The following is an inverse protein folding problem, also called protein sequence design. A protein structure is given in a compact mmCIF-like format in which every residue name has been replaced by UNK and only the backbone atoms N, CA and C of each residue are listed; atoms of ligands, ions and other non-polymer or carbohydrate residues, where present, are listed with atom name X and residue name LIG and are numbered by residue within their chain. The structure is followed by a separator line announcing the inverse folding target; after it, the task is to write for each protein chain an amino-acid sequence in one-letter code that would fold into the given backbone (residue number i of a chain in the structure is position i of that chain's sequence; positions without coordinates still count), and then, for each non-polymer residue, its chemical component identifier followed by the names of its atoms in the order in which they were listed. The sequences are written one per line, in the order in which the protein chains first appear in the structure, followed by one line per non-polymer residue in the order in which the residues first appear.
data_IF_242026462789
#
_entry.id   IF_242026462789
#
_cell.length_a   1.000
_cell.length_b   1.000
_cell.length_c   1.000
_cell.angle_alpha   90.00
_cell.angle_beta   90.00
_cell.angle_gamma   90.00
#
_symmetry.space_group_name_H-M   'P 1'
#
loop_
_entity.id
_entity.type
_entity.pdbx_description
1 polymer ?
#
# COMPACT_ATOMS: atom_id res chain seq x y z
N UNK A 1 -15.43 -24.41 -4.98
CA UNK A 1 -15.31 -22.46 -4.49
C UNK A 1 -15.71 -21.79 -5.44
N UNK A 2 -16.78 -20.83 -6.03
CA UNK A 2 -16.94 -19.87 -6.54
C UNK A 2 -16.59 -18.85 -6.36
N UNK A 3 -15.25 -17.63 -6.70
CA UNK A 3 -14.23 -16.83 -6.35
C UNK A 3 -15.69 -16.04 -7.03
N UNK A 4 -16.59 -15.27 -6.70
CA UNK A 4 -17.03 -14.19 -6.59
C UNK A 4 -16.57 -12.95 -5.97
N UNK A 5 -15.18 -12.64 -7.42
CA UNK A 5 -14.75 -11.58 -6.70
C UNK A 5 -15.66 -10.29 -7.07
N UNK A 6 -16.14 -9.49 -5.96
CA UNK A 6 -16.83 -7.94 -6.05
C UNK A 6 -15.88 -7.17 -6.56
N UNK A 7 -15.99 -6.60 -7.37
CA UNK A 7 -15.54 -5.46 -8.25
C UNK A 7 -13.96 -4.53 -7.77
N UNK A 8 -14.97 -4.03 -6.11
CA UNK A 8 -14.21 -3.85 -4.85
C UNK A 8 -13.12 -4.35 -4.61
N UNK A 9 -12.98 -5.62 -4.44
CA UNK A 9 -11.73 -6.71 -4.06
C UNK A 9 -10.86 -6.31 -5.16
N UNK A 10 -10.83 -5.96 -6.50
CA UNK A 10 -10.05 -6.18 -7.55
C UNK A 10 -9.57 -4.65 -7.79
N UNK A 11 -10.16 -3.85 -7.47
CA UNK A 11 -9.56 -2.31 -7.28
C UNK A 11 -9.01 -2.11 -5.91
N UNK A 12 -9.08 -2.57 -4.85
CA UNK A 12 -8.02 -2.80 -3.68
C UNK A 12 -6.71 -3.56 -3.91
N UNK A 13 -6.41 -4.76 -4.48
CA UNK A 13 -5.40 -4.90 -5.11
C UNK A 13 -4.59 -4.53 -6.06
N UNK A 14 -5.15 -3.51 -7.08
CA UNK A 14 -5.02 -3.21 -8.00
C UNK A 14 -3.90 -1.87 -7.01
N UNK A 15 -5.08 -0.97 -6.19
CA UNK A 15 -4.28 0.08 -5.74
C UNK A 15 -3.23 -0.25 -4.72
N UNK A 16 -3.45 -1.26 -3.96
CA UNK A 16 -2.29 -2.08 -3.04
C UNK A 16 -0.69 -2.31 -3.76
N UNK A 17 -1.35 -3.30 -4.73
CA UNK A 17 -0.02 -3.12 -5.60
C UNK A 17 0.60 -1.88 -6.48
N UNK A 18 -0.10 -1.01 -6.90
CA UNK A 18 0.49 -0.06 -7.24
C UNK A 18 1.23 0.78 -6.11
N UNK A 19 0.86 0.96 -4.93
CA UNK A 19 1.47 1.57 -4.03
C UNK A 19 2.63 1.05 -3.41
N UNK A 20 2.42 -0.57 -3.32
CA UNK A 20 3.71 -1.13 -3.44
C UNK A 20 4.77 -1.13 -4.52
N UNK A 21 4.09 -1.17 -5.68
CA UNK A 21 5.48 -0.68 -6.56
C UNK A 21 6.16 0.81 -6.52
N UNK A 22 5.10 1.95 -6.11
CA UNK A 22 6.03 2.95 -5.80
C UNK A 22 6.79 2.94 -4.64
N UNK A 23 6.40 2.10 -3.70
CA UNK A 23 7.36 2.15 -2.65
C UNK A 23 8.72 1.45 -3.29
N UNK A 24 8.56 0.90 -4.00
CA UNK A 24 9.87 -0.07 -4.74
C UNK A 24 10.41 0.63 -5.18
N UNK A 25 9.63 1.62 -6.33
CA UNK A 25 10.87 2.47 -7.03
C UNK A 25 11.58 3.19 -6.31
N UNK A 26 10.71 4.05 -5.11
CA UNK A 26 11.68 4.91 -4.43
C UNK A 26 12.37 4.59 -3.27
N UNK A 27 12.19 3.39 -3.21
CA UNK A 27 13.51 2.53 -2.12
C UNK A 27 14.23 2.55 -3.30
N UNK A 28 14.19 1.64 -4.20
CA UNK A 28 15.34 1.29 -5.05
C UNK A 28 15.98 2.72 -5.13
N UNK A 29 15.43 3.70 -6.05
CA UNK A 29 16.05 4.94 -6.02
C UNK A 29 17.30 5.46 -5.39
N UNK A 30 16.32 5.89 -3.67
CA UNK A 30 17.46 6.21 -2.52
C UNK A 30 18.28 4.88 -2.65
N UNK A 31 18.34 3.77 -2.44
CA UNK A 31 19.80 2.91 -2.25
C UNK A 31 20.58 2.90 -3.99
N UNK A 32 19.96 2.69 -4.58
CA UNK A 32 20.47 2.90 -6.12
C UNK A 32 21.69 4.41 -6.44
N UNK A 33 21.05 5.25 -6.15
CA UNK A 33 21.00 6.69 -7.07
C UNK A 33 21.62 7.90 -6.14
N UNK A 34 22.64 7.05 -5.26
CA UNK A 34 23.30 7.91 -4.35
C UNK A 34 24.30 7.72 -5.05
N UNK A 35 25.11 9.27 -6.14
CA UNK A 35 26.17 9.58 -6.12
C UNK A 35 27.54 9.91 -5.09
N UNK A 36 28.63 9.13 -5.08
CA UNK A 36 29.70 10.15 -4.43
C UNK A 36 29.93 11.65 -4.20
N UNK A 37 29.26 12.45 -4.74
CA UNK A 37 28.74 13.82 -4.76
C UNK A 37 28.14 14.23 -3.84
N UNK A 38 27.83 13.44 -2.16
CA UNK A 38 26.90 13.75 -1.54
C UNK A 38 27.23 13.20 -0.48
N UNK A 39 27.05 14.04 1.01
CA UNK A 39 27.90 13.77 1.90
C UNK A 39 27.28 11.96 2.89
N UNK A 40 28.38 11.71 3.06
CA UNK A 40 28.10 10.00 3.79
C UNK A 40 27.38 10.08 4.74
N UNK A 41 26.68 10.95 5.48
CA UNK A 41 25.87 10.83 6.36
C UNK A 41 24.39 10.56 6.08
N UNK A 42 24.21 11.94 4.87
CA UNK A 42 23.03 12.12 3.64
C UNK A 42 22.52 10.71 3.23
N UNK A 43 23.94 10.29 2.42
CA UNK A 43 23.75 8.76 2.21
C UNK A 43 23.50 7.69 2.75
N UNK A 44 24.24 7.19 4.40
CA UNK A 44 23.51 6.30 4.85
C UNK A 44 21.80 6.46 5.56
N UNK A 45 21.57 7.75 5.61
CA UNK A 45 20.13 7.84 6.27
C UNK A 45 19.48 7.61 4.92
N UNK A 46 19.59 7.85 3.35
CA UNK A 46 18.74 7.60 2.28
C UNK A 46 19.38 6.11 2.06
N UNK A 47 20.01 5.61 2.45
CA UNK A 47 20.37 3.55 2.44
C UNK A 47 19.24 3.26 3.07
N UNK A 48 19.19 3.68 4.77
CA UNK A 48 17.96 2.91 5.85
C UNK A 48 16.60 3.71 4.95
N UNK A 49 16.47 4.50 5.14
CA UNK A 49 15.17 5.04 4.50
C UNK A 49 14.79 4.35 3.35
N UNK A 50 15.83 4.23 1.83
CA UNK A 50 15.57 3.26 0.89
C UNK A 50 15.21 1.73 1.57
N UNK A 51 15.88 1.19 2.04
CA UNK A 51 15.55 -0.42 2.58
C UNK A 51 14.44 -0.24 3.23
N UNK A 52 14.21 0.33 4.11
CA UNK A 52 12.43 -0.09 4.52
C UNK A 52 11.63 0.05 3.49
N UNK A 53 11.85 1.32 2.92
CA UNK A 53 10.92 1.32 1.87
C UNK A 53 10.37 0.26 0.71
N UNK A 54 11.86 -0.72 0.51
CA UNK A 54 11.53 -1.73 -0.45
C UNK A 54 11.04 -2.86 0.65
N UNK A 55 10.92 -3.16 2.01
CA UNK A 55 10.38 -3.53 2.80
C UNK A 55 8.88 -3.69 2.75
N UNK A 56 8.51 -1.96 2.97
CA UNK A 56 7.50 -1.91 3.07
C UNK A 56 6.52 -1.89 1.73
N UNK A 57 7.37 -1.48 0.91
CA UNK A 57 6.77 -2.24 -1.18
C UNK A 57 6.87 -3.48 -1.41
N UNK A 58 7.62 -4.33 -0.57
CA UNK A 58 7.67 -5.88 -0.81
C UNK A 58 6.13 -6.52 -0.17
N UNK A 59 6.02 -5.85 1.14
CA UNK A 59 4.98 -6.41 2.15
C UNK A 59 3.87 -6.36 1.80
N UNK A 60 3.90 -4.53 1.07
CA UNK A 60 2.11 -4.27 0.48
C UNK A 60 2.13 -5.02 -1.23
N UNK A 61 2.64 -5.34 -1.43
CA UNK A 61 2.50 -6.37 -3.02
C UNK A 61 2.40 -7.97 -2.00
N UNK A 62 3.03 -8.28 -1.28
CA UNK A 62 2.05 -9.51 -0.71
C UNK A 62 1.30 -9.67 0.09
N UNK A 63 0.86 -8.55 0.83
CA UNK A 63 -0.77 -8.41 1.47
C UNK A 63 -1.89 -7.88 0.30
N UNK A 64 -1.65 -7.56 -0.28
CA UNK A 64 -2.75 -7.45 -1.95
C UNK A 64 -2.84 -8.95 -2.32
N UNK A 65 -1.80 -9.76 -2.89
CA UNK A 65 -1.92 -10.64 -3.35
C UNK A 65 -2.21 -12.00 -2.70
N UNK A 66 -1.26 -12.17 -0.87
CA UNK A 66 -1.82 -13.66 -0.53
C UNK A 66 -2.95 -13.46 0.25
N UNK A 67 -3.91 -11.92 0.60
CA UNK A 67 -5.01 -12.28 1.54
C UNK A 67 -6.36 -12.37 0.41
N UNK A 68 -6.86 -13.52 0.77
CA UNK A 68 -8.18 -13.76 -0.02
C UNK A 68 -9.45 -12.98 0.75
N UNK A 69 -9.25 -11.93 1.51
CA UNK A 69 -10.01 -11.13 1.83
C UNK A 69 -9.84 -9.71 2.58
N UNK A 70 -8.98 -8.94 1.74
CA UNK A 70 -8.83 -7.79 2.14
C UNK A 70 -10.21 -6.92 2.57
N UNK A 71 -11.35 -7.34 3.09
CA UNK A 71 -12.19 -6.03 3.59
C UNK A 71 -12.06 -6.26 4.47
N UNK A 72 -11.12 -7.08 5.53
CA UNK A 72 -11.04 -6.34 7.64
C UNK A 72 -10.03 -5.71 7.32
N UNK A 73 -9.37 -5.02 6.24
CA UNK A 73 -7.86 -4.19 6.24
C UNK A 73 -8.17 -2.59 6.13
N UNK A 74 -9.54 -2.64 5.25
CA UNK A 74 -9.91 -1.35 5.43
C UNK A 74 -11.14 -1.07 5.87
N UNK A 75 -10.95 0.43 6.62
CA UNK A 75 -12.40 0.74 7.13
C UNK A 75 -13.32 0.86 6.55
N UNK A 76 -14.24 0.33 6.37
CA UNK A 76 -15.43 0.28 5.72
C UNK A 76 -16.54 2.13 6.05
N UNK A 77 -16.58 3.06 4.89
CA UNK A 77 -17.12 4.22 5.55
C UNK A 77 -18.82 3.56 6.23
N UNK A 78 -18.76 4.43 7.25
CA UNK A 78 -20.09 4.16 7.74
C UNK A 78 -21.00 4.35 6.83
N UNK A 79 -21.74 3.25 6.48
CA UNK A 79 -23.31 3.73 6.23
C UNK A 79 -24.54 4.87 7.00
N UNK A 80 -25.15 5.79 6.60
CA UNK A 80 -25.77 6.86 7.07
C UNK A 80 -27.16 5.49 6.99
N UNK A 81 -27.65 5.18 8.61
CA UNK A 81 -28.86 5.14 8.37
C UNK A 81 -30.34 5.89 7.94
N UNK A 82 -30.24 4.63 7.02
CA UNK A 82 -31.71 5.30 6.71
C UNK A 82 -32.99 5.28 7.09
N UNK A 83 -33.03 5.23 8.25
CA UNK A 83 -33.80 4.97 8.98
C UNK A 83 -34.63 6.53 10.45
N UNK A 84 -33.81 7.63 10.50
CA UNK A 84 -34.11 8.86 10.37
C UNK A 84 -35.25 9.22 9.91
N UNK A 85 -36.53 8.99 9.58
CA UNK A 85 -37.79 9.86 9.04
C UNK A 85 -38.04 10.42 10.35
N UNK A 86 -38.41 11.73 11.26
CA UNK A 86 -39.14 11.52 12.25
C UNK A 86 -40.46 11.38 11.52
N UNK A 87 -41.37 10.50 12.37
CA UNK A 87 -43.00 10.34 11.78
C UNK A 87 -43.58 11.76 11.99
N UNK A 88 -44.28 12.11 10.78
CA UNK A 88 -44.75 13.45 10.65
C UNK A 88 -46.16 13.79 11.98
#
# INVERSE_FOLDING_TARGET
MRLRLHTNQLAIRVLGTLTGLGFLAVGAYAVFGADDSIAEAVRERAFWFGFTALIGGVWAVAVSWLDPDLSGVWCRPPRRPRDLHPPR
#
